data_IF_821866619489
#
_entry.id   IF_821866619489
#
_cell.length_a   1.000
_cell.length_b   1.000
_cell.length_c   1.000
_cell.angle_alpha   90.00
_cell.angle_beta   90.00
_cell.angle_gamma   90.00
#
_symmetry.space_group_name_H-M   'P 1'
#
loop_
_entity.id
_entity.type
_entity.pdbx_description
1 polymer ?
#
# COMPACT_ATOMS: atom_id res chain seq x y z
N UNK A 1 34.63 -14.96 6.98
CA UNK A 1 33.78 -16.27 6.46
C UNK A 1 32.98 -15.53 5.58
N UNK A 2 32.83 -15.80 4.59
CA UNK A 2 32.06 -15.20 3.62
C UNK A 2 30.81 -15.73 3.77
N UNK A 3 29.74 -14.91 3.86
CA UNK A 3 28.39 -15.07 3.68
C UNK A 3 28.00 -15.22 2.65
N UNK A 4 27.55 -16.45 1.79
CA UNK A 4 27.07 -16.41 0.56
C UNK A 4 25.27 -15.69 0.43
N UNK A 5 25.39 -14.95 -0.08
CA UNK A 5 24.22 -13.60 -0.52
C UNK A 5 23.04 -14.61 -1.38
N UNK A 6 22.57 -15.07 -0.81
CA UNK A 6 21.01 -16.14 -2.07
C UNK A 6 20.41 -14.88 -3.16
N UNK A 7 20.95 -14.06 -3.74
CA UNK A 7 20.13 -13.17 -4.84
C UNK A 7 18.51 -13.52 -5.03
N UNK A 8 17.75 -12.82 -4.83
CA UNK A 8 16.42 -13.00 -5.00
C UNK A 8 16.17 -12.95 -6.08
N UNK A 9 15.81 -14.47 -6.79
CA UNK A 9 15.03 -14.80 -8.22
C UNK A 9 14.88 -14.04 -8.62
N UNK A 10 15.13 -13.54 -9.73
CA UNK A 10 14.17 -12.46 -10.77
C UNK A 10 12.64 -13.38 -10.96
N UNK A 11 11.59 -12.43 -10.58
CA UNK A 11 10.54 -12.81 -10.71
C UNK A 11 10.35 -13.17 -11.66
N UNK A 12 9.16 -14.66 -11.72
CA UNK A 12 8.66 -15.39 -12.45
C UNK A 12 7.49 -14.65 -13.19
N UNK A 13 7.38 -14.62 -14.56
CA UNK A 13 6.51 -14.33 -15.58
C UNK A 13 4.97 -14.91 -14.80
N UNK A 14 4.13 -14.33 -15.28
CA UNK A 14 2.58 -14.61 -14.34
C UNK A 14 2.18 -15.53 -14.71
N UNK A 15 2.25 -16.07 -16.20
CA UNK A 15 2.10 -17.46 -17.05
C UNK A 15 2.87 -18.53 -16.79
N UNK A 16 4.09 -18.34 -16.19
CA UNK A 16 4.68 -19.48 -16.22
C UNK A 16 5.08 -20.54 -14.94
N UNK A 17 3.98 -20.01 -13.90
CA UNK A 17 3.55 -20.71 -12.71
C UNK A 17 2.39 -21.93 -13.50
N UNK A 18 2.96 -23.21 -13.11
CA UNK A 18 2.18 -24.22 -13.00
C UNK A 18 0.69 -24.14 -12.45
N UNK A 19 -0.58 -24.83 -13.35
CA UNK A 19 -1.51 -24.16 -12.62
C UNK A 19 -2.16 -25.17 -11.76
N UNK A 20 -3.15 -24.60 -10.69
CA UNK A 20 -3.15 -25.06 -9.44
C UNK A 20 -4.21 -26.54 -9.97
N UNK A 21 -4.65 -27.42 -8.78
CA UNK A 21 -5.08 -28.48 -9.22
C UNK A 21 -6.51 -28.77 -9.79
N UNK A 22 -7.06 -27.08 -9.24
CA UNK A 22 -8.09 -26.75 -9.97
C UNK A 22 -8.10 -26.64 -11.37
N UNK A 23 -7.16 -26.45 -12.23
CA UNK A 23 -6.65 -26.13 -13.42
C UNK A 23 -7.52 -26.86 -14.54
N UNK A 24 -8.41 -27.95 -14.26
CA UNK A 24 -8.89 -28.80 -15.11
C UNK A 24 -10.09 -28.41 -15.17
N UNK A 25 -10.74 -27.50 -14.56
CA UNK A 25 -12.32 -26.92 -14.65
C UNK A 25 -12.17 -25.35 -15.65
N UNK A 26 -13.25 -25.65 -16.60
CA UNK A 26 -13.24 -24.29 -17.61
C UNK A 26 -13.43 -22.86 -16.71
N UNK A 27 -12.99 -21.79 -17.22
CA UNK A 27 -13.36 -20.53 -16.48
C UNK A 27 -14.94 -20.69 -16.36
N UNK A 28 -14.65 -19.98 -14.91
CA UNK A 28 -16.26 -19.86 -14.68
C UNK A 28 -17.02 -18.96 -15.50
N UNK A 29 -18.57 -18.81 -15.90
CA UNK A 29 -19.05 -17.80 -16.47
C UNK A 29 -19.08 -16.43 -15.86
N UNK A 30 -19.14 -16.70 -14.27
CA UNK A 30 -19.46 -15.92 -13.20
C UNK A 30 -18.47 -16.33 -11.62
N UNK A 31 -17.98 -15.33 -11.38
CA UNK A 31 -17.50 -15.74 -9.96
C UNK A 31 -18.05 -15.96 -8.90
N UNK A 32 -18.66 -16.94 -7.85
CA UNK A 32 -19.66 -16.71 -7.05
C UNK A 32 -19.80 -16.38 -6.26
N UNK A 33 -20.88 -15.45 -5.88
CA UNK A 33 -21.37 -14.80 -4.33
C UNK A 33 -22.53 -15.65 -3.68
N UNK A 34 -22.55 -16.64 -3.60
CA UNK A 34 -23.32 -16.93 -3.06
C UNK A 34 -23.16 -19.26 -3.30
N UNK A 35 -23.92 -19.29 -2.14
CA UNK A 35 -23.95 -20.93 -1.98
C UNK A 35 -24.74 -21.91 -3.29
N UNK A 36 -25.47 -21.54 -3.67
CA UNK A 36 -26.34 -21.71 -4.80
C UNK A 36 -25.12 -21.31 -6.15
N UNK A 37 -24.87 -20.59 -6.29
CA UNK A 37 -24.07 -20.55 -7.66
C UNK A 37 -22.59 -21.09 -7.67
N UNK A 38 -22.25 -21.30 -6.56
CA UNK A 38 -21.13 -22.67 -6.28
C UNK A 38 -21.41 -23.97 -6.84
N UNK A 39 -22.75 -24.57 -6.19
CA UNK A 39 -23.35 -25.29 -6.37
C UNK A 39 -23.68 -25.93 -8.05
N UNK A 40 -24.06 -24.55 -8.69
CA UNK A 40 -24.17 -24.94 -10.65
C UNK A 40 -22.72 -24.97 -10.96
N UNK A 41 -21.60 -24.17 -10.49
CA UNK A 41 -20.27 -24.57 -10.53
C UNK A 41 -19.68 -26.09 -10.26
N UNK A 42 -20.58 -27.08 -9.32
CA UNK A 42 -20.26 -28.06 -8.74
C UNK A 42 -19.29 -27.86 -7.77
N UNK A 43 -19.01 -26.96 -7.47
CA UNK A 43 -17.69 -26.43 -6.24
C UNK A 43 -18.24 -26.87 -4.70
N UNK A 44 -17.47 -27.61 -4.08
CA UNK A 44 -17.69 -27.33 -2.69
C UNK A 44 -17.46 -26.68 -1.80
N UNK A 45 -16.20 -25.75 -2.26
CA UNK A 45 -15.60 -25.14 -1.24
C UNK A 45 -14.83 -24.03 -2.37
N UNK A 46 -14.88 -22.82 -1.90
CA UNK A 46 -13.22 -22.07 -2.76
C UNK A 46 -12.32 -22.04 -2.46
N UNK A 47 -11.38 -21.79 -2.79
CA UNK A 47 -10.12 -21.96 -2.51
C UNK A 47 -9.50 -20.60 -2.04
N UNK A 48 -9.58 -19.58 -2.90
CA UNK A 48 -9.72 -18.13 -2.30
C UNK A 48 -11.07 -17.50 -2.44
N UNK A 49 -11.51 -16.82 -0.85
CA UNK A 49 -13.02 -15.47 -1.33
C UNK A 49 -11.97 -14.12 -1.10
N UNK A 50 -12.60 -13.28 -1.95
CA UNK A 50 -12.40 -12.27 -2.06
C UNK A 50 -13.82 -11.25 -1.27
N UNK A 51 -13.36 -10.86 -0.27
CA UNK A 51 -14.32 -9.54 0.20
C UNK A 51 -13.65 -8.19 0.01
N UNK A 52 -15.00 -7.52 -0.64
CA UNK A 52 -14.50 -6.34 -1.23
C UNK A 52 -15.87 -4.85 -0.98
N UNK A 53 -15.08 -3.76 -0.52
CA UNK A 53 -15.66 -3.09 -0.47
C UNK A 53 -17.38 -2.58 -1.35
N UNK A 54 -16.46 -2.81 -2.61
CA UNK A 54 -17.53 -2.10 -4.18
C UNK A 54 -18.48 -3.41 -3.92
N UNK A 55 -19.62 -3.35 -4.89
CA UNK A 55 -20.57 -4.02 -5.61
C UNK A 55 -19.44 -4.57 -6.51
N UNK A 56 -19.91 -6.37 -6.56
CA UNK A 56 -19.06 -6.78 -8.05
C UNK A 56 -19.55 -6.32 -9.16
N UNK A 57 -18.16 -6.35 -10.02
CA UNK A 57 -18.70 -5.92 -11.23
C UNK A 57 -17.33 -6.63 -12.12
N UNK A 58 -17.77 -7.77 -13.06
CA UNK A 58 -16.17 -8.41 -14.06
C UNK A 58 -15.96 -8.31 -14.31
N UNK A 59 -15.18 -6.80 -14.02
CA UNK A 59 -14.66 -5.58 -15.46
C UNK A 59 -13.31 -5.35 -15.29
N UNK A 60 -11.97 -5.51 -15.74
CA UNK A 60 -11.02 -5.31 -15.46
C UNK A 60 -10.73 -3.77 -14.40
N UNK A 61 -11.49 -2.43 -14.53
CA UNK A 61 -11.04 -1.57 -13.65
C UNK A 61 -11.86 -1.96 -12.29
N UNK A 62 -12.16 -2.79 -11.86
CA UNK A 62 -12.46 -3.17 -10.77
C UNK A 62 -11.55 -4.51 -10.09
N UNK A 63 -10.76 -4.20 -8.80
CA UNK A 63 -9.97 -4.96 -8.23
C UNK A 63 -10.53 -6.80 -8.08
N UNK A 64 -12.30 -6.93 -7.85
CA UNK A 64 -12.82 -8.24 -8.04
C UNK A 64 -12.74 -9.13 -9.06
N UNK A 65 -12.76 -7.94 -10.44
CA UNK A 65 -12.66 -8.58 -11.96
C UNK A 65 -11.30 -9.20 -11.91
N UNK A 66 -10.49 -8.28 -11.52
CA UNK A 66 -8.88 -8.54 -11.66
C UNK A 66 -8.56 -9.45 -10.98
N UNK A 67 -8.52 -9.47 -9.65
CA UNK A 67 -7.73 -10.06 -8.92
C UNK A 67 -8.50 -11.65 -8.64
N UNK A 68 -9.63 -11.45 -9.10
CA UNK A 68 -10.72 -13.00 -9.23
C UNK A 68 -10.14 -13.53 -10.35
N UNK A 69 -10.32 -13.44 -11.65
CA UNK A 69 -9.92 -13.93 -12.72
C UNK A 69 -8.56 -14.01 -13.04
N UNK A 70 -7.63 -13.18 -12.34
CA UNK A 70 -6.36 -13.97 -12.13
C UNK A 70 -5.55 -14.56 -11.99
N UNK A 71 -6.52 -15.25 -10.64
CA UNK A 71 -6.40 -16.45 -9.61
C UNK A 71 -6.98 -17.50 -10.20
N UNK A 72 -8.29 -17.25 -10.77
CA UNK A 72 -9.25 -18.23 -11.87
C UNK A 72 -8.39 -19.01 -12.78
N UNK A 73 -7.42 -17.92 -13.27
CA UNK A 73 -6.68 -18.19 -14.89
C UNK A 73 -5.43 -18.99 -14.77
N UNK A 74 -4.99 -19.11 -12.99
CA UNK A 74 -4.36 -20.13 -12.08
C UNK A 74 -4.38 -21.28 -12.21
N UNK A 75 -5.77 -21.81 -11.74
CA UNK A 75 -7.02 -22.45 -11.44
C UNK A 75 -7.40 -22.87 -10.12
N UNK A 76 -7.33 -21.31 -9.66
CA UNK A 76 -7.97 -21.32 -8.13
C UNK A 76 -9.75 -21.32 -8.29
N UNK A 77 -10.08 -21.70 -7.51
CA UNK A 77 -11.79 -21.49 -7.72
C UNK A 77 -11.81 -20.47 -6.40
N UNK A 78 -12.40 -19.34 -6.90
CA UNK A 78 -12.57 -17.92 -6.48
C UNK A 78 -13.38 -17.31 -6.53
N UNK A 79 -14.51 -17.12 -4.90
CA UNK A 79 -15.56 -16.42 -4.53
C UNK A 79 -15.42 -14.93 -4.22
N UNK A 80 -16.09 -14.53 -4.35
CA UNK A 80 -16.80 -13.07 -3.93
C UNK A 80 -17.84 -12.65 -3.22
N UNK A 81 -17.63 -12.12 -2.17
CA UNK A 81 -18.37 -11.32 -0.52
C UNK A 81 -18.16 -9.93 -1.20
N UNK A 82 -19.34 -9.18 -2.11
CA UNK A 82 -19.38 -8.33 -2.04
C UNK A 82 -19.95 -7.37 -0.90
N UNK A 83 -19.86 -5.93 -0.81
CA UNK A 83 -20.60 -5.33 0.47
C UNK A 83 -21.24 -6.28 1.48
N UNK A 84 -20.30 -6.73 2.36
CA UNK A 84 -21.23 -8.46 3.26
C UNK A 84 -21.78 -7.03 4.13
N UNK A 85 -22.78 -7.48 4.89
CA UNK A 85 -23.40 -6.27 6.29
C UNK A 85 -22.46 -6.75 6.94
N UNK A 86 -21.50 -5.95 6.81
CA UNK A 86 -20.48 -5.87 8.42
C UNK A 86 -20.84 -5.86 9.79
N UNK A 87 -21.98 -5.88 10.22
CA UNK A 87 -22.46 -5.84 11.50
C UNK A 87 -22.38 -7.38 11.99
N UNK A 88 -22.41 -7.81 11.27
CA UNK A 88 -22.67 -9.28 11.67
C UNK A 88 -20.95 -10.67 10.90
N UNK A 89 -21.29 -11.82 11.53
CA UNK A 89 -20.14 -12.28 11.01
C UNK A 89 -20.44 -13.33 10.03
N UNK A 90 -22.00 -13.22 10.13
CA UNK A 90 -22.57 -14.66 9.42
C UNK A 90 -22.93 -14.35 7.79
N UNK A 91 -22.66 -13.07 7.17
CA UNK A 91 -22.39 -12.15 5.85
C UNK A 91 -20.79 -12.81 5.20
N UNK A 92 -19.82 -13.28 6.10
CA UNK A 92 -18.95 -13.36 6.02
C UNK A 92 -18.52 -14.93 5.74
N UNK A 93 -19.51 -15.93 6.27
CA UNK A 93 -19.66 -17.21 6.09
C UNK A 93 -20.44 -17.75 4.94
N UNK A 94 -21.28 -16.94 4.28
CA UNK A 94 -21.56 -17.51 3.08
C UNK A 94 -21.56 -18.79 2.28
N UNK A 95 -20.00 -18.72 1.81
CA UNK A 95 -19.51 -18.97 0.53
C UNK A 95 -18.61 -20.60 1.58
N UNK A 96 -19.23 -20.36 3.18
CA UNK A 96 -18.14 -21.43 3.70
C UNK A 96 -16.41 -20.93 4.21
N UNK A 97 -16.01 -21.65 4.30
CA UNK A 97 -14.80 -21.69 4.55
C UNK A 97 -13.47 -22.08 3.35
N UNK A 98 -13.07 -21.13 3.42
CA UNK A 98 -11.85 -21.07 2.24
C UNK A 98 -10.55 -21.67 2.50
N UNK A 99 -10.32 -22.61 1.38
CA UNK A 99 -9.07 -23.53 1.87
C UNK A 99 -8.21 -23.39 2.09
N UNK A 100 -7.52 -22.04 1.18
CA UNK A 100 -6.91 -21.54 1.40
C UNK A 100 -6.08 -20.34 1.72
N UNK A 101 -6.76 -19.21 1.11
CA UNK A 101 -6.97 -18.01 1.61
C UNK A 101 -7.63 -16.90 1.95
N UNK A 102 -8.25 -15.93 2.27
CA UNK A 102 -9.14 -14.56 2.49
C UNK A 102 -8.43 -13.72 2.00
N UNK A 103 -9.27 -13.00 0.66
CA UNK A 103 -8.29 -11.95 0.54
C UNK A 103 -9.23 -10.09 1.08
N UNK A 104 -8.93 -9.42 1.20
CA UNK A 104 -9.67 -8.26 2.02
C UNK A 104 -9.06 -6.88 0.76
N UNK A 105 -9.91 -6.18 0.20
CA UNK A 105 -10.17 -5.07 0.21
C UNK A 105 -11.14 -3.63 0.25
N UNK A 106 -10.81 -2.61 0.27
CA UNK A 106 -12.01 -1.95 0.54
C UNK A 106 -12.47 -1.35 -0.71
N UNK A 107 -12.41 -1.69 -2.17
CA UNK A 107 -13.08 -1.63 -3.10
C UNK A 107 -12.19 -0.17 -3.91
N UNK A 108 -12.19 -0.26 -5.34
CA UNK A 108 -11.53 0.79 -5.88
C UNK A 108 -11.05 2.14 -5.47
N UNK A 109 -11.97 2.69 -4.32
CA UNK A 109 -11.35 4.02 -3.21
C UNK A 109 -11.06 3.29 -1.96
N UNK A 110 -10.69 4.02 -1.16
CA UNK A 110 -10.48 3.67 0.07
C UNK A 110 -11.35 4.40 1.01
N UNK A 111 -11.98 3.87 2.03
CA UNK A 111 -13.44 3.86 2.76
C UNK A 111 -13.96 5.08 2.92
N UNK A 112 -12.86 5.85 3.71
CA UNK A 112 -13.08 7.03 4.38
C UNK A 112 -13.43 8.09 3.52
N UNK A 113 -12.86 8.05 1.97
CA UNK A 113 -12.94 9.20 0.89
C UNK A 113 -14.06 8.81 0.19
N UNK A 114 -14.58 7.20 0.06
CA UNK A 114 -16.05 6.60 -0.26
C UNK A 114 -16.83 7.80 0.35
N UNK A 115 -16.74 7.40 1.57
CA UNK A 115 -17.90 7.62 2.28
C UNK A 115 -18.31 9.30 2.49
N UNK A 116 -17.30 9.65 2.98
CA UNK A 116 -17.25 11.17 3.25
C UNK A 116 -16.75 12.50 2.37
N UNK A 117 -16.87 13.48 2.33
CA UNK A 117 -16.54 14.79 1.86
C UNK A 117 -15.12 14.81 2.64
N UNK A 118 -14.40 16.20 1.78
CA UNK A 118 -13.39 16.73 2.16
C UNK A 118 -13.81 17.31 3.74
N UNK A 119 -15.06 18.22 3.46
CA UNK A 119 -15.56 18.37 4.87
C UNK A 119 -16.44 18.03 6.26
N UNK A 120 -15.66 16.12 6.07
CA UNK A 120 -15.63 15.50 6.72
C UNK A 120 -17.83 15.04 6.86
N UNK A 121 -18.25 15.83 5.72
CA UNK A 121 -19.51 15.18 5.83
C UNK A 121 -19.78 14.02 4.47
N UNK A 122 -20.91 12.95 5.49
CA UNK A 122 -21.38 11.63 4.39
C UNK A 122 -21.63 12.41 3.44
N UNK A 123 -21.27 11.52 1.94
CA UNK A 123 -21.75 11.59 0.66
C UNK A 123 -23.16 11.21 0.88
N UNK A 124 -23.94 11.37 -0.01
CA UNK A 124 -25.33 11.18 0.08
C UNK A 124 -25.30 10.06 -1.33
N UNK A 125 -24.31 9.45 -1.78
CA UNK A 125 -24.35 8.66 -3.18
C UNK A 125 -22.83 7.67 -3.09
N UNK A 126 -23.16 6.76 -3.60
CA UNK A 126 -21.75 5.65 -3.96
C UNK A 126 -22.22 5.22 -5.46
N UNK A 127 -21.07 5.86 -6.01
CA UNK A 127 -20.90 5.19 -7.43
C UNK A 127 -20.26 4.02 -7.66
N UNK A 128 -20.06 3.27 -6.29
CA UNK A 128 -19.24 1.81 -6.22
C UNK A 128 -20.54 0.86 -5.73
N UNK A 129 -21.59 1.40 -5.47
CA UNK A 129 -23.19 0.52 -4.60
C UNK A 129 -23.83 0.05 -5.65
N UNK A 130 -24.70 -1.03 -5.56
CA UNK A 130 -25.95 -0.43 -6.23
C UNK A 130 -27.07 0.38 -6.48
N UNK A 131 -26.96 0.75 -7.32
CA UNK A 131 -28.59 2.19 -7.38
C UNK A 131 -27.77 3.22 -6.78
N UNK A 132 -26.23 3.44 -6.65
CA UNK A 132 -26.01 4.46 -6.15
C UNK A 132 -25.46 4.98 -4.75
N UNK A 133 -26.44 3.63 -3.93
CA UNK A 133 -26.63 3.84 -2.82
C UNK A 133 -25.74 3.93 -1.43
N UNK A 134 -25.66 4.85 -0.55
CA UNK A 134 -25.00 5.30 -0.13
C UNK A 134 -24.42 4.18 1.65
N UNK A 135 -23.41 4.58 2.31
CA UNK A 135 -22.80 3.92 3.50
C UNK A 135 -23.24 2.40 3.61
N UNK A 136 -23.32 1.68 2.53
CA UNK A 136 -22.47 0.17 2.37
C UNK A 136 -21.05 -0.56 3.37
N UNK A 137 -20.19 0.65 3.06
CA UNK A 137 -19.20 -0.02 4.04
C UNK A 137 -19.11 0.85 5.44
N UNK A 138 -18.06 -0.16 6.14
CA UNK A 138 -18.07 0.47 7.29
C UNK A 138 -16.78 1.71 7.54
N UNK A 139 -16.72 2.53 7.93
CA UNK A 139 -15.21 3.23 8.12
C UNK A 139 -14.41 2.22 8.19
N UNK A 140 -13.04 2.74 7.81
CA UNK A 140 -11.92 1.46 7.53
C UNK A 140 -12.22 0.46 7.35
N UNK A 141 -13.49 0.19 6.25
CA UNK A 141 -13.55 -1.33 5.83
C UNK A 141 -12.26 -2.10 5.59
N UNK A 142 -11.44 -2.19 5.15
CA UNK A 142 -9.89 -2.85 5.42
C UNK A 142 -10.04 -3.64 6.96
N UNK A 143 -9.88 -2.59 7.69
CA UNK A 143 -9.83 -3.58 8.76
C UNK A 143 -10.71 -4.08 9.57
N UNK A 144 -12.23 -3.80 9.48
CA UNK A 144 -13.29 -4.04 9.59
C UNK A 144 -13.62 -5.48 9.03
N UNK A 145 -13.05 -5.55 7.66
CA UNK A 145 -13.48 -6.69 6.79
C UNK A 145 -12.51 -8.18 7.47
N UNK A 146 -11.18 -7.14 7.31
CA UNK A 146 -10.23 -8.41 7.96
C UNK A 146 -10.80 -9.18 9.18
N UNK A 147 -10.82 -8.36 10.54
CA UNK A 147 -11.22 -8.67 11.44
C UNK A 147 -12.71 -9.64 11.74
N UNK A 148 -13.68 -9.01 10.70
CA UNK A 148 -14.68 -10.40 10.36
C UNK A 148 -14.44 -11.46 9.53
N UNK A 149 -13.31 -11.23 9.01
CA UNK A 149 -12.55 -12.79 8.14
C UNK A 149 -12.01 -13.64 9.11
N UNK A 150 -11.26 -12.99 10.26
CA UNK A 150 -10.39 -13.63 11.08
C UNK A 150 -11.23 -13.77 12.65
N UNK A 151 -12.66 -13.53 12.36
CA UNK A 151 -13.70 -13.95 13.28
C UNK A 151 -14.44 -15.48 12.73
N UNK A 152 -14.82 -15.08 11.41
CA UNK A 152 -15.64 -16.36 10.71
C UNK A 152 -14.70 -17.49 10.69
N UNK A 153 -13.76 -17.23 10.55
CA UNK A 153 -12.77 -18.63 10.37
C UNK A 153 -11.30 -18.37 10.86
N UNK A 154 -10.70 -18.51 11.91
CA UNK A 154 -9.81 -17.94 12.73
C UNK A 154 -8.49 -18.31 12.10
N UNK A 155 -7.95 -19.67 11.79
CA UNK A 155 -7.01 -20.61 11.14
C UNK A 155 -7.04 -20.13 9.77
N UNK A 156 -7.91 -19.58 9.33
CA UNK A 156 -7.42 -19.14 7.89
C UNK A 156 -6.32 -17.78 7.39
N UNK A 157 -5.10 -17.93 6.60
CA UNK A 157 -4.48 -16.97 6.31
C UNK A 157 -5.33 -15.47 5.55
N UNK A 158 -5.54 -14.40 5.99
CA UNK A 158 -5.95 -13.06 5.33
C UNK A 158 -5.15 -12.31 4.80
N UNK A 159 -5.54 -12.12 3.43
CA UNK A 159 -3.94 -11.62 2.75
C UNK A 159 -4.86 -10.15 2.24
N UNK A 160 -4.02 -9.01 3.00
CA UNK A 160 -5.10 -7.43 2.53
C UNK A 160 -4.33 -6.73 1.63
N UNK A 161 -5.22 -6.23 0.56
CA UNK A 161 -4.77 -5.59 -0.96
C UNK A 161 -5.38 -4.31 -1.10
N UNK A 162 -5.07 -3.40 -2.16
CA UNK A 162 -6.01 -2.37 -2.89
C UNK A 162 -5.43 -1.02 -2.09
N UNK A 163 -6.03 0.25 -2.37
CA UNK A 163 -5.55 1.39 -2.27
C UNK A 163 -5.56 1.69 -0.56
N UNK A 164 -6.56 0.95 0.07
CA UNK A 164 -6.59 1.63 1.72
C UNK A 164 -5.26 1.06 2.27
N UNK A 165 -5.28 -0.24 1.97
CA UNK A 165 -4.12 -1.21 2.50
C UNK A 165 -2.67 -0.25 2.36
N UNK A 166 -2.66 -0.01 0.84
CA UNK A 166 -1.08 0.35 0.09
C UNK A 166 -1.29 1.86 0.87
N UNK A 167 -1.46 2.57 1.02
CA UNK A 167 -1.65 3.88 1.47
C UNK A 167 -1.12 4.00 3.32
N UNK A 168 -1.83 2.49 3.92
CA UNK A 168 -1.74 2.50 5.28
C UNK A 168 -0.60 1.21 5.79
N UNK A 169 0.14 1.22 4.69
CA UNK A 169 1.01 -0.06 5.23
C UNK A 169 2.54 0.31 6.09
N UNK A 170 2.81 1.52 6.40
CA UNK A 170 3.65 1.99 7.58
C UNK A 170 2.73 3.14 8.21
N UNK A 171 3.04 3.59 9.44
CA UNK A 171 3.21 5.01 10.02
C UNK A 171 2.23 5.66 9.10
N UNK A 172 0.59 6.53 9.24
CA UNK A 172 0.32 7.29 8.18
C UNK A 172 -0.27 8.26 9.09
N UNK A 173 -0.69 9.59 8.98
CA UNK A 173 -1.22 10.53 8.90
C UNK A 173 -2.80 10.29 8.75
N UNK A 174 -3.87 9.90 9.34
CA UNK A 174 -5.30 9.57 9.53
C UNK A 174 -5.63 11.02 9.68
N UNK A 175 -6.53 11.98 8.85
CA UNK A 175 -6.83 12.54 8.93
C UNK A 175 -8.06 12.72 9.38
N UNK A 176 -8.97 12.55 9.64
CA UNK A 176 -10.30 12.11 10.02
C UNK A 176 -10.21 11.65 11.40
N UNK A 177 -9.07 11.64 12.28
CA UNK A 177 -8.69 11.58 13.61
C UNK A 177 -7.57 12.80 13.57
N UNK A 178 -7.12 13.29 12.90
CA UNK A 178 -6.14 14.46 13.16
C UNK A 178 -5.09 13.63 13.96
N UNK A 179 -4.35 12.34 13.46
CA UNK A 179 -3.15 11.76 14.28
C UNK A 179 -2.88 10.70 13.16
N UNK A 180 -1.24 10.97 13.49
CA UNK A 180 -0.70 9.67 12.57
C UNK A 180 -1.11 8.51 13.97
N UNK A 181 -1.21 7.53 12.83
CA UNK A 181 -1.37 5.91 12.85
C UNK A 181 -0.63 4.69 12.76
N UNK A 182 -0.36 3.66 13.48
CA UNK A 182 0.36 2.89 13.20
C UNK A 182 -0.32 2.25 11.88
N UNK A 183 0.98 0.90 11.03
CA UNK A 183 0.86 0.06 9.98
C UNK A 183 -0.97 -0.35 10.16
N UNK A 184 -1.49 -0.37 9.18
CA UNK A 184 -3.06 -1.03 9.05
C UNK A 184 -2.64 -2.52 9.70
N UNK A 185 -1.70 -3.28 9.05
CA UNK A 185 -1.38 -4.27 9.93
C UNK A 185 -1.86 -4.71 11.09
N UNK A 186 -0.91 -3.39 12.00
CA UNK A 186 -1.36 -3.87 13.35
C UNK A 186 -2.90 -3.75 14.21
N UNK A 187 -3.65 -3.00 13.27
CA UNK A 187 -5.05 -2.65 13.42
C UNK A 187 -5.75 -4.00 12.85
N UNK A 188 -5.49 -4.27 11.78
CA UNK A 188 -6.67 -5.12 11.07
C UNK A 188 -6.38 -6.51 11.20
N UNK A 189 -5.17 -7.02 11.24
CA UNK A 189 -4.34 -8.41 11.79
C UNK A 189 -4.61 -9.16 10.56
N UNK A 190 -4.44 -8.42 9.37
CA UNK A 190 -4.27 -9.09 8.53
C UNK A 190 -2.66 -9.83 8.51
N UNK A 191 -2.52 -11.06 7.97
CA UNK A 191 -1.19 -11.77 8.29
C UNK A 191 -0.09 -11.12 7.20
N UNK A 192 -0.76 -10.84 5.94
CA UNK A 192 0.31 -10.29 4.62
C UNK A 192 -0.81 -9.27 4.21
N UNK A 193 -0.07 -8.21 3.70
CA UNK A 193 -0.45 -6.60 2.54
C UNK A 193 0.38 -7.12 1.50
N UNK A 194 -0.47 -6.98 0.38
CA UNK A 194 -0.11 -6.43 -1.23
C UNK A 194 -0.12 -5.33 -1.49
N UNK A 195 0.55 -4.13 -1.43
CA UNK A 195 0.46 -2.94 -2.06
C UNK A 195 0.69 -2.77 -3.48
N UNK A 196 0.35 -1.76 -3.90
CA UNK A 196 0.49 -1.38 -5.61
C UNK A 196 -0.64 -2.63 -6.23
N UNK A 197 0.18 -2.82 -7.67
CA UNK A 197 -0.51 -3.68 -8.27
C UNK A 197 0.08 -5.10 -8.09
N UNK A 198 -0.83 -6.23 -7.40
CA UNK A 198 -1.11 -6.92 -6.48
C UNK A 198 -0.65 -8.41 -7.45
N UNK A 199 -1.37 -8.57 -8.12
CA UNK A 199 -1.47 -9.47 -9.30
C UNK A 199 -0.22 -10.55 -9.58
N UNK A 200 0.92 -10.09 -9.57
CA UNK A 200 2.12 -10.81 -9.74
C UNK A 200 2.36 -11.48 -8.09
N UNK A 201 2.43 -10.72 -6.74
CA UNK A 201 2.31 -10.99 -5.45
C UNK A 201 1.43 -12.00 -5.02
N UNK A 202 0.04 -11.83 -5.20
CA UNK A 202 -1.28 -12.69 -5.11
C UNK A 202 -1.23 -14.07 -5.82
N UNK A 203 -0.85 -14.07 -7.06
CA UNK A 203 -0.07 -15.40 -7.81
C UNK A 203 0.72 -16.46 -6.71
N UNK A 204 1.84 -15.58 -6.66
CA UNK A 204 3.01 -16.28 -5.84
C UNK A 204 2.70 -16.56 -4.78
N UNK A 205 1.86 -16.14 -3.86
CA UNK A 205 1.59 -16.05 -2.30
C UNK A 205 0.51 -17.14 -2.37
N UNK A 206 -0.36 -17.47 -3.39
CA UNK A 206 -1.39 -18.44 -3.72
C UNK A 206 -0.70 -19.72 -3.83
N UNK A 207 -0.02 -19.96 -5.27
CA UNK A 207 0.79 -21.30 -4.85
C UNK A 207 1.36 -21.59 -3.74
N UNK A 208 1.92 -20.91 -3.05
CA UNK A 208 3.25 -21.80 -2.49
C UNK A 208 2.44 -21.56 -0.79
N UNK A 209 1.33 -20.81 -0.79
CA UNK A 209 -0.04 -21.37 0.83
C UNK A 209 -0.43 -22.69 -0.16
N UNK A 210 -0.84 -23.07 -0.80
CA UNK A 210 -1.70 -23.78 -1.92
C UNK A 210 -0.79 -25.48 -1.66
N UNK A 211 0.73 -24.77 -1.79
CA UNK A 211 1.90 -25.90 -1.37
C UNK A 211 2.04 -26.54 0.11
N UNK A 212 1.25 -26.07 0.95
CA UNK A 212 1.51 -25.60 2.47
C UNK A 212 2.40 -25.35 2.83
N UNK A 213 3.06 -23.93 2.60
CA UNK A 213 3.54 -23.26 3.02
C UNK A 213 3.08 -22.26 3.98
N UNK A 214 3.89 -22.03 4.97
CA UNK A 214 3.02 -21.26 6.17
C UNK A 214 3.10 -19.81 6.07
N UNK A 215 1.66 -19.07 5.95
CA UNK A 215 1.61 -17.44 5.40
C UNK A 215 3.02 -16.83 6.37
N UNK A 216 3.26 -16.95 7.66
CA UNK A 216 4.59 -15.99 8.35
C UNK A 216 5.55 -16.52 7.97
N UNK A 217 5.86 -17.47 7.08
CA UNK A 217 7.21 -17.95 6.24
C UNK A 217 7.51 -17.36 5.09
N UNK A 218 6.22 -16.71 4.30
CA UNK A 218 6.65 -15.97 3.18
C UNK A 218 7.02 -14.71 3.12
N UNK A 219 7.92 -14.32 3.55
CA UNK A 219 8.75 -13.08 3.56
C UNK A 219 9.45 -12.09 2.84
N UNK A 220 9.37 -12.98 1.56
CA UNK A 220 10.30 -12.77 0.22
C UNK A 220 9.66 -12.11 -1.04
N UNK A 221 8.53 -12.20 -1.19
CA UNK A 221 7.22 -11.68 -1.96
C UNK A 221 7.51 -10.19 -2.10
N UNK A 222 8.03 -9.57 -3.11
CA UNK A 222 8.03 -8.14 -3.79
C UNK A 222 6.58 -7.50 -3.71
N UNK A 223 6.28 -6.47 -2.74
CA UNK A 223 5.14 -5.68 -2.97
C UNK A 223 4.39 -6.50 -1.86
N UNK A 224 5.14 -6.95 -1.05
CA UNK A 224 4.00 -7.15 0.60
C UNK A 224 4.78 -6.54 1.35
N UNK A 225 3.87 -6.96 2.48
CA UNK A 225 4.59 -6.09 3.97
C UNK A 225 3.76 -7.07 4.99
N UNK A 226 4.55 -7.47 6.51
CA UNK A 226 4.24 -8.36 7.10
C UNK A 226 4.88 -8.14 8.50
N UNK A 227 4.39 -8.13 9.43
CA UNK A 227 4.61 -7.89 10.81
C UNK A 227 5.79 -8.78 11.16
N UNK A 228 7.18 -7.97 11.70
CA UNK A 228 7.81 -9.32 11.65
C UNK A 228 8.08 -9.51 13.51
N UNK A 229 7.53 -10.93 13.80
CA UNK A 229 7.51 -11.03 14.93
C UNK A 229 8.73 -12.39 15.57
N UNK A 230 8.26 -13.36 16.27
CA UNK A 230 9.30 -14.27 16.63
C UNK A 230 9.11 -15.69 16.04
N UNK A 231 8.10 -15.86 15.03
CA UNK A 231 8.09 -16.69 14.28
C UNK A 231 8.39 -16.79 12.28
N UNK A 232 8.97 -15.64 12.58
CA UNK A 232 8.86 -14.79 10.67
C UNK A 232 10.45 -14.37 11.17
N UNK A 233 10.92 -13.69 12.25
CA UNK A 233 12.41 -13.52 12.62
C UNK A 233 13.42 -14.20 11.76
N UNK A 234 13.31 -15.23 12.04
CA UNK A 234 14.47 -16.15 11.23
C UNK A 234 14.36 -16.51 9.78
N UNK A 235 13.51 -15.60 8.86
CA UNK A 235 13.04 -16.17 7.60
C UNK A 235 15.23 -15.89 6.95
N UNK A 236 15.26 -16.79 6.20
CA UNK A 236 16.41 -16.53 6.04
C UNK A 236 17.45 -15.71 4.60
N UNK A 237 16.40 -14.90 4.50
CA UNK A 237 16.82 -13.58 3.89
C UNK A 237 17.65 -12.44 5.16
N UNK A 238 19.28 -12.68 4.62
CA UNK A 238 20.43 -11.94 5.18
C UNK A 238 20.29 -10.77 4.52
N UNK A 239 19.15 -9.77 5.42
CA UNK A 239 19.57 -8.69 4.64
C UNK A 239 20.81 -7.65 4.98
N UNK A 240 21.31 -6.74 4.83
CA UNK A 240 21.91 -5.46 5.30
C UNK A 240 21.26 -4.65 5.55
N UNK A 241 21.00 -4.19 6.97
CA UNK A 241 20.52 -2.79 7.27
C UNK A 241 20.98 -1.42 7.86
N UNK A 242 20.43 -0.61 6.43
CA UNK A 242 21.01 0.87 6.77
C UNK A 242 19.93 1.49 7.28
N UNK A 243 20.34 3.18 7.65
CA UNK A 243 19.55 3.92 8.14
C UNK A 243 18.87 4.78 7.15
N UNK A 244 17.56 5.22 7.51
CA UNK A 244 17.26 5.60 6.33
C UNK A 244 17.69 7.43 6.32
N UNK A 245 18.78 7.55 7.08
CA UNK A 245 19.57 9.13 7.18
C UNK A 245 20.50 8.76 6.37
N UNK A 246 21.31 7.51 5.86
CA UNK A 246 22.38 7.16 4.47
C UNK A 246 21.67 7.16 2.82
N UNK A 247 20.25 6.87 3.02
CA UNK A 247 19.66 7.34 1.83
C UNK A 247 19.26 8.40 1.44
N UNK A 248 18.66 9.32 2.35
CA UNK A 248 18.43 10.92 2.12
C UNK A 248 18.20 11.40 3.38
N UNK A 249 18.46 12.32 3.37
CA UNK A 249 18.70 13.69 4.43
C UNK A 249 17.59 14.18 5.01
N UNK A 250 17.13 13.49 6.62
CA UNK A 250 16.27 14.54 7.20
C UNK A 250 16.02 16.09 7.09
N UNK A 251 15.31 16.20 6.73
CA UNK A 251 14.79 18.11 6.69
C UNK A 251 15.08 18.16 5.58
N UNK A 252 15.68 17.56 4.77
CA UNK A 252 15.53 18.26 3.41
C UNK A 252 14.10 18.34 2.75
N UNK A 253 13.86 19.50 2.25
CA UNK A 253 12.80 19.98 1.62
C UNK A 253 13.08 20.70 0.46
N UNK A 254 12.19 19.73 -0.82
CA UNK A 254 12.23 20.16 -1.78
C UNK A 254 11.82 21.38 -2.03
N UNK A 255 12.06 22.42 -3.13
CA UNK A 255 11.20 23.28 -3.50
C UNK A 255 9.54 23.07 -4.10
N UNK A 256 8.45 23.39 -3.07
CA UNK A 256 7.61 23.19 -3.28
C UNK A 256 6.48 23.81 -4.82
N UNK A 257 7.01 23.41 -5.85
CA UNK A 257 6.22 23.54 -7.34
C UNK A 257 4.26 23.49 -6.72
N UNK A 258 3.83 24.43 -6.64
CA UNK A 258 2.81 24.92 -6.76
C UNK A 258 1.91 24.07 -7.88
N UNK A 259 1.41 22.85 -7.49
CA UNK A 259 0.70 21.75 -8.74
C UNK A 259 -0.58 22.19 -9.08
N UNK A 260 -1.22 23.29 -8.65
CA UNK A 260 -2.10 24.47 -9.07
C UNK A 260 -2.08 25.54 -10.05
N UNK A 261 -0.59 25.60 -10.01
CA UNK A 261 -0.20 26.85 -11.21
C UNK A 261 -0.44 26.05 -12.96
N UNK A 262 -1.65 26.52 -13.35
CA UNK A 262 -1.82 26.14 -15.02
C UNK A 262 -0.82 27.04 -15.28
N UNK A 263 -0.42 26.60 -16.20
CA UNK A 263 0.99 26.78 -17.74
C UNK A 263 0.43 28.20 -18.08
N UNK A 264 -0.76 28.29 -18.31
CA UNK A 264 -0.98 29.31 -18.90
C UNK A 264 -1.03 30.97 -17.63
N UNK A 265 -1.35 30.63 -16.62
CA UNK A 265 -0.63 31.48 -15.30
C UNK A 265 0.81 32.08 -15.73
N UNK A 266 1.18 31.21 -15.88
CA UNK A 266 2.78 31.50 -16.19
C UNK A 266 3.05 32.83 -17.34
N UNK A 267 1.76 32.45 -18.43
CA UNK A 267 1.97 33.08 -19.27
C UNK A 267 1.81 34.61 -18.90
N UNK A 268 1.65 35.37 -17.85
CA UNK A 268 0.86 36.64 -17.85
C UNK A 268 1.20 37.45 -16.59
N UNK A 269 2.85 36.81 -16.19
CA UNK A 269 4.12 37.44 -15.42
C UNK A 269 5.01 37.45 -16.72
N UNK A 270 4.93 39.02 -17.50
CA UNK A 270 6.19 39.39 -18.50
C UNK A 270 7.70 38.94 -17.84
N UNK A 271 7.61 37.36 -18.02
CA UNK A 271 8.93 36.99 -18.22
C UNK A 271 9.65 37.20 -19.66
N UNK A 272 10.09 38.17 -19.83
CA UNK A 272 10.86 38.93 -21.00
C UNK A 272 11.62 36.92 -21.68
N UNK A 273 11.10 36.78 -22.85
CA UNK A 273 11.44 35.30 -23.38
C UNK A 273 12.51 35.49 -23.77
N UNK A 274 13.66 35.29 -23.01
CA UNK A 274 14.98 34.76 -23.13
C UNK A 274 15.33 33.65 -23.98
N UNK A 275 15.23 33.03 -24.89
CA UNK A 275 15.29 31.54 -25.33
C UNK A 275 16.84 31.41 -25.06
N UNK A 276 16.53 30.47 -24.24
CA UNK A 276 18.04 29.52 -23.63
C UNK A 276 18.13 29.29 -22.45
N UNK A 277 17.55 29.52 -21.39
CA UNK A 277 18.53 29.58 -19.51
C UNK A 277 17.19 29.07 -18.96
N UNK A 278 16.44 28.36 -18.80
CA UNK A 278 15.64 28.01 -17.99
C UNK A 278 16.62 27.06 -16.34
N UNK A 279 17.24 26.46 -17.08
CA UNK A 279 18.45 26.38 -15.59
C UNK A 279 18.71 26.90 -14.82
N UNK A 280 19.34 27.86 -15.75
CA UNK A 280 20.23 28.73 -14.90
C UNK A 280 19.30 29.55 -13.93
N UNK A 281 18.03 29.84 -14.46
CA UNK A 281 17.08 31.14 -13.70
C UNK A 281 16.74 29.81 -12.46
N UNK A 282 16.29 28.75 -12.49
CA UNK A 282 15.96 27.64 -11.47
C UNK A 282 17.11 27.67 -10.61
N UNK A 283 18.54 27.37 -11.19
CA UNK A 283 19.41 27.76 -10.28
C UNK A 283 20.32 28.93 -9.39
N UNK A 284 19.50 30.01 -9.84
CA UNK A 284 19.79 31.15 -9.41
C UNK A 284 18.32 31.36 -8.51
N UNK A 285 17.48 31.12 -8.43
CA UNK A 285 16.61 30.76 -7.33
C UNK A 285 16.46 29.85 -6.51
N UNK A 286 17.31 29.07 -6.62
CA UNK A 286 17.75 28.45 -5.27
C UNK A 286 18.46 28.52 -4.25
N UNK A 287 19.83 29.84 -4.89
CA UNK A 287 20.44 30.54 -4.71
C UNK A 287 20.05 31.31 -3.66
N UNK A 288 18.97 32.24 -4.17
CA UNK A 288 18.24 33.42 -3.77
C UNK A 288 17.47 33.23 -2.10
N UNK A 289 16.60 31.73 -2.57
CA UNK A 289 15.83 31.15 -0.98
C UNK A 289 16.81 30.53 0.08
N UNK A 290 18.18 30.31 -0.53
CA UNK A 290 19.20 29.84 0.78
C UNK A 290 19.78 31.36 1.04
N UNK A 291 19.67 32.34 0.71
CA UNK A 291 20.46 33.60 0.50
C UNK A 291 19.36 34.89 1.51
N UNK A 292 18.07 34.40 1.53
CA UNK A 292 17.13 35.22 2.21
C UNK A 292 16.23 34.39 2.69
N UNK A 293 15.92 34.67 3.30
CA UNK A 293 14.81 34.29 4.57
C UNK A 293 13.50 35.55 4.11
N UNK A 294 12.34 34.65 3.87
CA UNK A 294 11.16 35.56 2.93
C UNK A 294 10.66 36.31 4.56
N UNK A 295 11.24 37.28 5.03
CA UNK A 295 10.19 37.72 6.40
C UNK A 295 10.11 39.07 5.33
N UNK A 296 8.29 38.97 5.80
CA UNK A 296 7.64 40.14 5.03
C UNK A 296 7.68 40.86 5.90
N UNK A 297 7.99 42.33 5.50
CA UNK A 297 7.31 43.61 6.27
C UNK A 297 6.62 43.61 7.01
N UNK A 298 6.56 43.49 8.49
CA UNK A 298 5.47 43.77 9.15
C UNK A 298 5.27 42.46 10.39
N UNK A 299 5.75 41.60 10.38
CA UNK A 299 5.67 40.31 10.87
C UNK A 299 6.76 40.76 12.12
N UNK A 300 6.15 41.06 13.49
CA UNK A 300 6.83 40.90 14.51
C UNK A 300 7.40 39.67 15.32
N UNK A 301 8.57 39.30 14.89
CA UNK A 301 9.11 38.03 15.49
C UNK A 301 9.53 37.80 16.98
N UNK A 302 8.62 36.94 17.62
CA UNK A 302 8.60 36.74 19.12
C UNK A 302 10.01 36.35 19.64
N UNK A 303 10.84 36.34 20.42
CA UNK A 303 11.93 36.50 20.79
C UNK A 303 12.57 35.45 20.69
N UNK A 304 11.79 33.93 20.86
CA UNK A 304 11.52 32.92 20.84
C UNK A 304 11.65 31.88 19.76
N UNK A 305 11.46 32.58 18.52
CA UNK A 305 11.59 32.05 17.19
C UNK A 305 13.02 31.86 16.88
N UNK A 306 13.62 30.44 17.20
CA UNK A 306 14.95 30.05 16.97
C UNK A 306 14.53 29.97 15.02
N UNK A 307 15.09 30.38 14.31
CA UNK A 307 15.81 30.36 12.84
C UNK A 307 16.55 29.27 12.78
N UNK A 308 15.94 28.11 12.38
CA UNK A 308 17.05 26.82 12.05
C UNK A 308 17.72 27.44 10.94
N UNK A 309 18.71 27.91 10.49
CA UNK A 309 19.58 27.94 9.29
C UNK A 309 19.76 26.37 9.22
N UNK A 310 18.98 25.90 7.88
CA UNK A 310 19.58 24.97 7.27
C UNK A 310 20.65 24.88 6.02
N UNK A 311 21.51 24.25 7.07
CA UNK A 311 22.89 24.54 6.63
C UNK A 311 23.07 23.48 4.87
N UNK A 312 24.06 23.98 4.10
CA UNK A 312 24.11 22.90 2.67
C UNK A 312 24.79 22.11 3.69
N UNK A 313 23.59 20.67 2.74
CA UNK A 313 24.30 19.48 3.08
C UNK A 313 26.02 19.47 2.94
N UNK A 314 26.65 19.20 3.72
CA UNK A 314 27.84 18.69 4.03
C UNK A 314 28.14 17.66 2.77
N UNK A 315 29.43 17.37 1.96
CA UNK A 315 29.34 16.77 0.66
C UNK A 315 29.17 15.33 1.68
N UNK A 316 28.40 14.69 1.78
CA UNK A 316 28.15 13.32 2.44
C UNK A 316 29.49 12.39 1.86
N UNK A 317 30.34 11.88 2.58
CA UNK A 317 31.08 10.60 2.47
C UNK A 317 30.18 9.87 1.88
N UNK A 318 29.93 9.28 0.52
CA UNK A 318 29.25 8.13 0.05
C UNK A 318 29.59 7.09 0.63
N UNK A 319 29.22 6.86 1.45
CA UNK A 319 29.33 4.83 2.05
C UNK A 319 29.07 4.30 0.92
N UNK A 320 30.15 3.35 0.22
CA UNK A 320 29.30 2.32 -0.51
C UNK A 320 28.27 1.70 0.17
N UNK A 321 27.13 1.97 -0.01
CA UNK A 321 25.63 1.10 0.00
C UNK A 321 26.00 -0.01 -0.54
N UNK A 322 25.37 -1.43 0.66
CA UNK A 322 25.00 -2.09 -0.09
C UNK A 322 24.29 -2.66 -1.25
N UNK A 323 24.34 -3.40 -2.06
CA UNK A 323 23.23 -3.76 -3.28
C UNK A 323 21.89 -3.47 -2.69
N UNK A 324 21.39 -3.08 -3.79
CA UNK A 324 20.09 -2.68 -3.11
C UNK A 324 19.02 -3.64 -2.64
N UNK A 325 19.56 -5.07 -3.43
CA UNK A 325 18.20 -6.07 -3.07
C UNK A 325 18.86 -7.06 -2.14
N UNK A 326 20.09 -6.34 -1.32
CA UNK A 326 20.58 -6.72 -0.10
C UNK A 326 19.85 -6.12 1.37
N UNK A 327 19.85 -4.66 0.52
CA UNK A 327 19.34 -3.70 2.15
C UNK A 327 18.00 -3.64 2.19
N UNK A 328 17.99 -3.50 3.34
CA UNK A 328 16.63 -3.27 4.40
C UNK A 328 17.12 -1.36 4.87
N UNK A 329 16.15 -0.35 4.73
CA UNK A 329 16.04 0.49 5.08
C UNK A 329 15.03 0.89 6.55
N UNK A 330 15.82 0.90 7.18
CA UNK A 330 14.91 1.24 8.59
C UNK A 330 14.51 2.61 8.82
N UNK A 331 13.27 3.02 8.92
CA UNK A 331 12.69 4.05 8.64
C UNK A 331 12.63 4.33 10.78
N UNK A 332 12.26 5.40 10.53
CA UNK A 332 12.01 6.05 12.14
C UNK A 332 10.91 5.68 12.41
N UNK A 333 10.70 5.05 13.67
CA UNK A 333 9.91 3.95 14.24
C UNK A 333 8.40 4.93 14.47
N UNK A 334 7.60 4.24 14.60
CA UNK A 334 5.53 5.11 14.94
C UNK A 334 6.33 5.63 16.06
N UNK A 335 6.78 5.38 17.34
CA UNK A 335 7.23 6.13 18.14
C UNK A 335 7.59 7.58 17.76
N UNK A 336 8.07 7.85 17.12
CA UNK A 336 9.14 8.68 16.92
C UNK A 336 8.37 9.89 15.85
N UNK A 337 7.86 9.21 14.53
CA UNK A 337 7.10 9.63 14.01
C UNK A 337 5.91 10.52 14.27
N UNK A 338 5.07 9.98 15.40
CA UNK A 338 3.77 10.40 16.09
C UNK A 338 4.75 11.83 17.03
N UNK A 339 5.54 12.02 17.09
CA UNK A 339 6.30 12.88 17.87
C UNK A 339 6.75 14.16 17.28
N UNK A 340 7.27 13.67 16.04
CA UNK A 340 7.85 14.44 15.16
C UNK A 340 7.55 14.66 13.76
N UNK A 341 6.98 15.84 13.14
CA UNK A 341 6.41 15.80 11.62
C UNK A 341 7.61 16.06 11.00
N UNK A 342 8.91 16.01 11.33
CA UNK A 342 9.94 15.92 10.35
C UNK A 342 10.57 14.90 9.97
N UNK A 343 10.40 14.19 10.71
CA UNK A 343 10.45 12.31 11.13
C UNK A 343 9.75 11.56 10.00
N UNK A 344 8.44 12.38 10.43
CA UNK A 344 7.26 11.59 9.34
C UNK A 344 7.51 12.01 8.34
N UNK A 345 7.81 13.05 7.70
CA UNK A 345 7.86 13.44 6.37
C UNK A 345 8.71 12.61 6.05
N UNK A 346 10.05 12.85 6.58
CA UNK A 346 11.55 12.03 6.03
C UNK A 346 10.91 10.13 5.48
N UNK A 347 10.33 9.79 6.54
CA UNK A 347 9.72 8.35 6.48
C UNK A 347 8.81 8.02 5.31
N UNK A 348 7.77 9.30 4.78
CA UNK A 348 7.02 9.07 4.00
C UNK A 348 7.91 9.65 2.35
N UNK A 349 9.32 10.20 2.54
CA UNK A 349 9.78 10.63 1.27
C UNK A 349 10.72 9.17 0.92
N UNK A 350 11.33 8.64 2.06
CA UNK A 350 11.61 7.44 1.78
C UNK A 350 10.80 5.98 0.92
N UNK A 351 9.66 6.19 1.19
CA UNK A 351 9.05 5.17 1.08
C UNK A 351 8.52 5.71 -0.37
N UNK A 352 8.46 6.86 -0.77
CA UNK A 352 8.33 7.53 -2.29
C UNK A 352 9.56 6.98 -3.10
N UNK A 353 10.78 7.39 -2.30
CA UNK A 353 11.97 7.22 -3.19
C UNK A 353 12.14 5.40 -3.43
N UNK A 354 11.55 4.56 -2.56
CA UNK A 354 11.45 3.45 -3.05
C UNK A 354 10.38 2.51 -3.05
N UNK A 355 9.77 3.29 -4.33
CA UNK A 355 8.28 2.65 -4.60
C UNK A 355 8.48 1.91 -6.14
N UNK A 356 9.85 1.50 -6.47
CA UNK A 356 9.99 1.28 -7.98
C UNK A 356 9.82 -0.14 -7.59
N UNK A 357 8.78 -1.49 -7.83
CA UNK A 357 8.97 -2.97 -7.52
C UNK A 357 10.11 -3.46 -8.43
N UNK A 358 10.42 -2.69 -9.31
CA UNK A 358 11.86 -3.26 -10.32
C UNK A 358 13.16 -3.44 -9.20
N UNK A 359 13.66 -2.38 -8.21
CA UNK A 359 14.77 -2.04 -7.57
C UNK A 359 14.43 -1.47 -6.51
N UNK A 360 13.44 -1.08 -5.80
CA UNK A 360 12.92 -0.85 -4.40
C UNK A 360 13.94 -1.57 -3.44
N UNK A 361 14.18 -1.15 -2.53
CA UNK A 361 14.40 -2.00 -0.88
C UNK A 361 13.52 -1.49 0.15
N UNK A 362 13.96 -3.16 0.44
CA UNK A 362 12.72 -3.44 1.87
C UNK A 362 12.95 -2.11 2.64
N UNK A 363 11.88 -2.12 3.38
CA UNK A 363 11.67 -0.62 3.93
C UNK A 363 11.22 -1.96 5.87
N UNK A 364 11.67 -1.35 6.56
CA UNK A 364 11.22 -1.42 8.02
C UNK A 364 11.12 -0.32 8.75
N UNK A 365 10.03 -0.64 9.93
CA UNK A 365 9.59 0.71 10.14
C UNK A 365 9.29 0.21 11.96
#
# INVERSE_FOLDING_TARGET
MSTAYTAQTAPKALFDYDKYWASCFEPAPFLPMSREEMDQLGWDACDFILVCGDAYIDHPSFVSGVIGRVLEAQGFRVGIIAQPDWTNVESFRVLGKPTIAWGVTAGNMDSMINRYTADRKIRSDDAYSPDNQPNKRPDRAATVYCQRCREAFPDVPVLLGGIEGSLRRIAHYDYWSDKVRRSILMDSKADLLMYGNGERSIIEVMHRLGKGEKIHEITDVRGTAFIINKHNRASKAQFVEIASNDVDSVGRVDPIINPYVMTEDLDGCEIEKDKGNNLAQYQNFQKDLVSNPIVREGDQLDADTQIVQLQPASKAIKHKLPPRELAVIRLPSFEEVVNDPVLYAHANRILHLETNPGNARALVQ
#
